data_IF_945676147554
#
_entry.id   IF_945676147554
#
_cell.length_a   1.000
_cell.length_b   1.000
_cell.length_c   1.000
_cell.angle_alpha   90.00
_cell.angle_beta   90.00
_cell.angle_gamma   90.00
#
_symmetry.space_group_name_H-M   'P 1'
#
loop_
_entity.id
_entity.type
_entity.pdbx_description
1 polymer ?
#
# COMPACT_ATOMS: atom_id res chain seq x y z
N UNK A 1 -20.34 -5.67 -1.89
CA UNK A 1 -18.90 -5.95 -1.82
C UNK A 1 -18.08 -6.36 -0.98
N UNK A 2 -17.17 -7.18 -0.81
CA UNK A 2 -16.41 -7.88 0.28
C UNK A 2 -15.24 -6.79 -0.12
N UNK A 3 -15.21 -6.37 1.48
CA UNK A 3 -14.28 -5.15 1.50
C UNK A 3 -12.93 -6.25 1.92
N UNK A 4 -11.31 -4.99 1.83
CA UNK A 4 -10.45 -5.93 2.15
C UNK A 4 -10.17 -6.69 3.20
N UNK A 5 -10.98 -6.04 4.31
CA UNK A 5 -11.10 -6.66 5.60
C UNK A 5 -11.65 -7.93 6.19
N UNK A 6 -12.83 -8.38 5.22
CA UNK A 6 -13.25 -9.44 5.26
C UNK A 6 -12.60 -10.56 4.28
N UNK A 7 -12.04 -10.24 3.16
CA UNK A 7 -10.89 -11.28 2.47
C UNK A 7 -9.52 -11.42 3.81
N UNK A 8 -9.10 -10.53 4.14
CA UNK A 8 -7.85 -10.57 4.82
C UNK A 8 -7.94 -11.40 6.19
N UNK A 9 -9.59 -11.21 6.71
CA UNK A 9 -9.97 -11.93 7.69
C UNK A 9 -9.58 -13.73 7.69
N UNK A 10 -10.57 -13.72 6.52
CA UNK A 10 -10.79 -15.27 5.75
C UNK A 10 -9.08 -15.79 5.91
N UNK A 11 -8.18 -15.09 5.04
CA UNK A 11 -6.83 -15.24 5.07
C UNK A 11 -5.97 -15.51 6.75
N UNK A 12 -6.44 -14.85 7.52
CA UNK A 12 -6.11 -14.74 8.78
C UNK A 12 -6.86 -16.17 9.38
N UNK A 13 -7.81 -16.29 9.24
CA UNK A 13 -7.94 -18.11 9.71
C UNK A 13 -8.05 -19.05 9.24
N UNK A 14 -7.55 -19.14 7.69
CA UNK A 14 -7.03 -20.39 7.13
C UNK A 14 -5.51 -20.36 7.65
N UNK A 15 -4.93 -19.22 7.85
CA UNK A 15 -3.78 -19.54 7.99
C UNK A 15 -3.25 -19.76 9.85
N UNK A 16 -4.43 -19.58 10.49
CA UNK A 16 -4.51 -20.28 11.64
C UNK A 16 -5.09 -21.43 11.69
N UNK A 17 -5.70 -22.13 11.30
CA UNK A 17 -6.44 -23.13 11.03
C UNK A 17 -4.81 -24.53 10.61
N UNK A 18 -3.78 -23.76 9.56
CA UNK A 18 -2.54 -24.21 8.96
C UNK A 18 -1.77 -24.13 10.36
N UNK A 19 -1.67 -23.34 10.72
CA UNK A 19 -1.00 -23.58 12.18
C UNK A 19 -1.57 -24.85 12.63
N UNK A 20 -2.63 -24.92 13.66
CA UNK A 20 -3.50 -25.96 14.93
C UNK A 20 -2.97 -26.89 13.69
N UNK A 21 -3.05 -27.39 12.73
CA UNK A 21 -3.06 -28.74 11.88
C UNK A 21 -1.80 -28.98 11.75
N UNK A 22 -0.50 -28.31 11.49
CA UNK A 22 1.00 -28.40 11.34
C UNK A 22 1.45 -28.21 13.06
N UNK A 23 0.61 -28.32 13.87
CA UNK A 23 1.03 -28.25 15.34
C UNK A 23 0.50 -29.54 15.90
N UNK A 24 -0.80 -30.30 15.17
CA UNK A 24 -0.81 -31.67 15.73
C UNK A 24 -0.49 -32.75 14.81
N UNK A 25 0.28 -32.36 13.76
CA UNK A 25 1.30 -33.30 13.50
C UNK A 25 3.23 -33.30 13.55
N UNK A 26 2.93 -32.71 14.84
CA UNK A 26 4.08 -31.96 16.06
C UNK A 26 5.32 -31.11 14.73
N UNK A 27 4.92 -30.80 13.66
CA UNK A 27 5.59 -29.98 12.71
C UNK A 27 5.91 -28.58 13.55
N UNK A 28 6.10 -28.37 14.89
CA UNK A 28 6.70 -27.12 15.49
C UNK A 28 7.30 -26.20 14.68
N UNK A 29 8.38 -25.75 14.37
CA UNK A 29 9.41 -25.08 13.43
C UNK A 29 8.38 -24.39 12.20
N UNK A 30 7.45 -25.34 11.21
CA UNK A 30 7.16 -25.44 9.86
C UNK A 30 5.90 -24.11 10.29
N UNK A 31 5.44 -24.50 11.61
CA UNK A 31 4.05 -23.84 12.06
C UNK A 31 4.04 -22.08 12.54
N UNK A 32 5.16 -22.36 13.09
CA UNK A 32 5.40 -20.81 13.77
C UNK A 32 5.26 -19.48 12.11
N UNK A 33 5.36 -19.73 11.14
CA UNK A 33 5.29 -18.53 10.24
C UNK A 33 3.76 -18.52 9.88
N UNK A 34 3.09 -19.41 10.08
CA UNK A 34 1.57 -19.28 9.61
C UNK A 34 1.24 -18.99 11.21
N UNK A 35 1.12 -18.99 12.38
CA UNK A 35 0.82 -18.40 13.34
C UNK A 35 0.92 -16.74 13.07
N UNK A 36 2.59 -16.17 12.91
CA UNK A 36 2.65 -14.62 12.74
C UNK A 36 1.89 -14.42 11.58
N UNK A 37 1.84 -15.11 10.32
CA UNK A 37 0.82 -14.69 9.41
C UNK A 37 -0.60 -14.20 9.47
N UNK A 38 -1.06 -15.19 10.03
CA UNK A 38 -2.41 -15.17 10.81
C UNK A 38 -2.82 -14.06 11.55
N UNK A 39 -1.55 -13.80 12.47
CA UNK A 39 -1.55 -12.56 13.36
C UNK A 39 -1.52 -11.42 12.80
N UNK A 40 -0.70 -11.14 11.64
CA UNK A 40 -0.82 -9.96 10.95
C UNK A 40 -1.83 -10.19 9.84
N UNK A 41 -2.43 -10.73 9.62
CA UNK A 41 -3.51 -10.87 8.67
C UNK A 41 -5.04 -10.65 9.55
N UNK A 42 -4.91 -10.78 10.44
CA UNK A 42 -6.04 -10.30 11.96
C UNK A 42 -5.82 -8.99 12.17
N UNK A 43 -5.05 -8.19 12.27
CA UNK A 43 -4.45 -6.71 12.43
C UNK A 43 -4.91 -5.85 11.38
N UNK A 44 -4.47 -7.11 10.23
CA UNK A 44 -4.94 -5.51 8.85
C UNK A 44 -6.05 -5.75 8.93
N UNK A 45 -6.93 -7.14 9.35
CA UNK A 45 -8.36 -6.93 8.88
C UNK A 45 -9.58 -6.14 9.95
N UNK A 46 -8.76 -6.00 11.21
CA UNK A 46 -8.99 -5.54 12.02
C UNK A 46 -9.24 -4.15 11.70
N UNK A 47 -7.83 -3.69 11.26
CA UNK A 47 -7.27 -2.33 10.88
C UNK A 47 -8.21 -1.34 9.79
N UNK A 48 -8.04 -2.33 8.64
CA UNK A 48 -9.28 -1.97 7.39
C UNK A 48 -10.52 -1.65 7.68
N UNK A 49 -11.03 -2.26 8.87
CA UNK A 49 -12.74 -2.46 8.99
C UNK A 49 -13.38 -1.19 8.92
N UNK A 50 -14.44 -1.20 8.11
CA UNK A 50 -15.08 0.29 8.23
C UNK A 50 -15.00 1.05 9.76
N UNK A 51 -15.19 0.58 10.38
CA UNK A 51 -15.43 1.17 11.92
C UNK A 51 -14.04 1.74 11.74
N UNK A 52 -13.08 1.27 11.65
CA UNK A 52 -11.97 1.43 12.52
C UNK A 52 -10.80 2.29 11.45
N UNK A 53 -10.68 1.55 10.28
CA UNK A 53 -9.97 2.43 9.08
C UNK A 53 -8.84 3.18 10.16
N UNK A 54 -7.83 2.58 9.81
CA UNK A 54 -6.81 3.13 11.20
C UNK A 54 -5.55 2.03 9.82
N UNK A 55 -5.33 3.68 8.79
CA UNK A 55 -4.69 3.27 7.57
C UNK A 55 -2.88 3.19 7.90
N UNK A 56 -3.17 3.96 9.29
CA UNK A 56 -1.22 4.10 10.16
C UNK A 56 -0.98 2.72 10.67
N UNK A 57 -1.46 1.76 10.46
CA UNK A 57 -1.17 0.34 10.90
C UNK A 57 0.57 0.27 10.89
N UNK A 58 0.82 0.19 9.51
CA UNK A 58 2.47 -0.02 9.49
C UNK A 58 3.12 1.55 9.44
N UNK A 59 2.52 2.74 10.31
CA UNK A 59 3.16 3.69 10.45
C UNK A 59 4.29 4.04 9.30
N UNK A 60 3.33 4.23 8.39
CA UNK A 60 4.39 4.42 7.12
C UNK A 60 4.37 6.20 7.07
N UNK A 61 5.67 6.42 7.01
CA UNK A 61 5.65 8.16 7.09
C UNK A 61 4.94 8.55 6.14
N UNK A 62 5.02 10.07 6.04
CA UNK A 62 4.89 11.22 5.46
C UNK A 62 5.57 10.94 3.91
N UNK A 63 6.67 10.76 3.97
CA UNK A 63 8.22 10.74 3.02
C UNK A 63 7.82 8.97 2.48
N UNK A 64 7.09 7.99 2.62
CA UNK A 64 6.32 6.93 2.18
C UNK A 64 7.42 5.98 2.42
N UNK A 65 8.29 6.33 3.97
CA UNK A 65 8.80 4.75 4.39
C UNK A 65 8.49 3.76 5.96
N UNK A 66 8.98 3.25 6.24
CA UNK A 66 8.17 2.18 7.13
C UNK A 66 9.51 2.33 7.93
N UNK A 67 8.99 2.29 9.44
CA UNK A 67 10.52 2.37 10.81
C UNK A 67 10.55 0.87 10.46
N UNK A 68 11.98 0.87 11.21
CA UNK A 68 12.39 -0.83 11.13
C UNK A 68 11.30 -1.71 11.40
N UNK A 69 10.77 -1.24 13.27
CA UNK A 69 10.17 -2.17 13.86
C UNK A 69 8.87 -2.49 12.75
N UNK A 70 8.70 -1.54 12.41
CA UNK A 70 7.25 -2.07 10.92
C UNK A 70 7.73 -2.79 9.75
N UNK A 71 8.84 -2.74 9.46
CA UNK A 71 9.89 -3.47 8.71
C UNK A 71 9.61 -5.01 9.36
N UNK A 72 10.38 -5.09 10.98
CA UNK A 72 10.42 -6.56 11.42
C UNK A 72 8.78 -7.14 11.22
N UNK A 73 8.09 -6.61 12.17
CA UNK A 73 7.17 -7.08 12.42
C UNK A 73 6.03 -7.04 11.04
N UNK A 74 5.96 -6.51 10.12
CA UNK A 74 4.93 -6.74 9.03
C UNK A 74 5.74 -7.13 7.46
N UNK A 75 7.26 -7.17 7.82
CA UNK A 75 7.86 -7.26 6.59
C UNK A 75 7.19 -8.54 5.73
N UNK A 76 7.18 -9.75 6.08
CA UNK A 76 6.39 -10.70 5.57
C UNK A 76 5.19 -10.33 4.74
N UNK A 77 4.24 -9.78 5.37
CA UNK A 77 3.14 -9.30 4.78
C UNK A 77 3.04 -8.14 3.70
N UNK A 78 4.26 -6.98 3.82
CA UNK A 78 4.83 -6.19 3.20
C UNK A 78 5.52 -6.27 1.55
N UNK A 79 5.86 -7.79 1.87
CA UNK A 79 6.90 -8.15 0.81
C UNK A 79 6.08 -9.42 0.08
N UNK A 80 4.68 -9.34 0.75
CA UNK A 80 3.76 -10.66 -0.19
C UNK A 80 3.26 -9.32 -0.87
N UNK A 81 2.55 -8.12 -0.66
CA UNK A 81 1.79 -7.18 -1.17
C UNK A 81 2.90 -6.80 -2.52
N UNK A 82 3.89 -6.31 -2.04
CA UNK A 82 4.67 -5.96 -3.20
C UNK A 82 5.05 -7.12 -4.21
N UNK A 83 4.75 -8.37 -4.07
CA UNK A 83 5.01 -9.58 -5.15
C UNK A 83 3.58 -9.22 -5.61
N UNK A 84 2.33 -9.50 -4.89
CA UNK A 84 0.84 -9.45 -5.04
C UNK A 84 0.92 -8.31 -6.73
N UNK A 85 1.30 -7.21 -6.51
CA UNK A 85 1.48 -6.09 -7.03
C UNK A 85 1.60 -5.96 -8.56
N UNK A 86 3.24 -6.77 -8.09
CA UNK A 86 4.13 -6.89 -9.17
C UNK A 86 3.45 -7.75 -10.11
N UNK A 87 3.19 -9.32 -9.82
CA UNK A 87 2.34 -10.43 -10.23
C UNK A 87 1.30 -9.74 -11.11
N UNK A 88 0.64 -8.80 -10.52
CA UNK A 88 -0.82 -8.68 -11.12
C UNK A 88 -0.98 -7.77 -12.31
N UNK A 89 0.44 -6.67 -12.30
CA UNK A 89 0.75 -5.48 -13.13
C UNK A 89 1.08 -6.92 -14.66
N UNK A 90 2.15 -7.88 -13.94
CA UNK A 90 2.26 -8.85 -15.27
C UNK A 90 1.16 -9.60 -15.73
N UNK A 91 -0.07 -9.72 -15.40
CA UNK A 91 -1.13 -10.33 -15.75
C UNK A 91 -1.38 -9.10 -16.90
N UNK A 92 -1.75 -7.84 -16.50
CA UNK A 92 -2.73 -6.43 -16.74
C UNK A 92 -2.09 -6.03 -18.31
N UNK A 93 -2.57 -5.46 -19.14
CA UNK A 93 -2.17 -5.27 -20.19
C UNK A 93 -2.51 -3.66 -20.09
N UNK A 94 -3.20 -2.98 -19.59
CA UNK A 94 -3.26 -1.53 -19.09
C UNK A 94 -2.50 -0.71 -19.07
N UNK A 95 -1.98 0.18 -19.57
CA UNK A 95 -1.32 1.51 -19.15
C UNK A 95 -0.66 1.91 -17.62
N UNK A 96 0.23 1.97 -17.15
CA UNK A 96 0.53 1.90 -15.82
C UNK A 96 0.22 3.27 -15.36
N UNK A 97 0.01 4.39 -15.98
CA UNK A 97 -0.27 5.36 -15.43
C UNK A 97 -1.11 6.66 -16.91
N UNK A 98 -2.21 7.49 -17.09
CA UNK A 98 -3.13 8.32 -17.63
C UNK A 98 -2.76 9.71 -17.65
N UNK A 99 -2.70 10.32 -18.58
CA UNK A 99 -2.53 11.96 -18.25
C UNK A 99 -4.59 12.19 -17.98
N UNK A 100 -4.66 12.78 -17.23
CA UNK A 100 -6.16 12.56 -17.14
C UNK A 100 -6.30 14.02 -17.53
N UNK A 101 -5.28 15.68 -17.10
CA UNK A 101 -5.82 16.83 -17.67
C UNK A 101 -3.95 17.20 -17.04
N UNK A 102 -3.65 18.31 -18.18
CA UNK A 102 -2.68 18.62 -18.74
C UNK A 102 -1.49 18.43 -16.93
N UNK A 103 -0.39 17.89 -16.94
CA UNK A 103 0.63 18.04 -16.29
C UNK A 103 -0.18 16.75 -14.75
N UNK A 104 -1.07 16.40 -14.84
CA UNK A 104 -1.42 15.61 -14.29
C UNK A 104 -1.80 13.83 -14.24
N UNK A 105 -0.93 13.23 -14.15
CA UNK A 105 -1.50 11.64 -14.09
C UNK A 105 -1.54 11.00 -12.87
N UNK A 106 -2.60 9.88 -13.63
CA UNK A 106 -2.97 8.84 -12.31
C UNK A 106 -2.45 7.37 -12.58
N UNK A 107 -2.03 6.24 -11.89
CA UNK A 107 -1.54 5.34 -12.07
C UNK A 107 -1.41 4.55 -11.46
N UNK A 108 -0.55 3.27 -11.21
CA UNK A 108 -0.43 2.22 -10.59
C UNK A 108 1.06 2.23 -9.76
N UNK A 109 1.35 1.91 -8.24
CA UNK A 109 2.60 2.03 -7.91
C UNK A 109 3.61 1.90 -8.39
N UNK A 110 4.61 2.96 -8.91
CA UNK A 110 6.13 2.17 -9.97
C UNK A 110 6.97 1.62 -9.55
N UNK A 111 7.75 0.69 -10.36
CA UNK A 111 8.54 -0.17 -10.10
C UNK A 111 9.97 0.67 -10.59
N UNK A 112 11.15 0.85 -9.81
CA UNK A 112 12.24 1.46 -10.28
C UNK A 112 12.12 1.00 -11.99
N UNK A 113 11.45 -0.11 -12.17
CA UNK A 113 11.79 -0.51 -14.23
C UNK A 113 10.80 -0.20 -14.99
N UNK A 114 9.86 0.84 -13.73
CA UNK A 114 8.43 1.16 -14.75
C UNK A 114 8.96 2.56 -15.27
N UNK A 115 8.27 2.80 -16.58
CA UNK A 115 8.37 4.16 -17.45
C UNK A 115 7.35 5.23 -16.31
N UNK A 116 7.91 6.24 -15.75
CA UNK A 116 7.18 7.33 -14.90
C UNK A 116 7.03 8.22 -15.77
N UNK A 117 6.11 9.33 -15.61
CA UNK A 117 5.70 10.43 -16.37
C UNK A 117 6.83 11.41 -16.32
N UNK A 118 7.10 11.91 -17.37
CA UNK A 118 7.98 12.85 -17.75
C UNK A 118 7.98 14.12 -16.58
N UNK A 119 9.10 14.85 -16.43
CA UNK A 119 9.90 15.70 -15.66
C UNK A 119 9.76 15.06 -14.27
N UNK A 120 10.37 16.39 -13.48
CA UNK A 120 10.28 16.37 -12.28
C UNK A 120 8.68 16.08 -11.11
N UNK A 121 8.74 15.00 -11.36
CA UNK A 121 6.62 14.71 -10.83
C UNK A 121 7.40 14.66 -8.97
N UNK A 122 5.81 15.71 -8.64
CA UNK A 122 5.37 15.75 -7.47
C UNK A 122 4.73 14.71 -7.44
N UNK A 123 4.78 13.86 -6.25
CA UNK A 123 4.20 12.69 -6.21
C UNK A 123 2.93 12.67 -4.91
N UNK A 124 1.95 12.19 -5.29
CA UNK A 124 1.03 11.85 -4.40
C UNK A 124 0.37 10.20 -4.44
N UNK A 125 0.92 9.51 -2.92
CA UNK A 125 1.01 8.11 -2.98
C UNK A 125 -0.54 8.46 -1.68
N UNK A 126 -1.19 7.08 -2.64
CA UNK A 126 -2.40 6.71 -1.43
C UNK A 126 -2.17 5.60 -0.88
N UNK A 127 -1.52 4.76 -0.99
CA UNK A 127 -0.79 3.42 -0.41
C UNK A 127 -0.88 3.39 1.16
N UNK A 128 -1.22 2.96 1.97
CA UNK A 128 -0.34 2.32 3.76
C UNK A 128 0.20 1.25 3.45
N UNK A 129 0.60 0.69 2.40
CA UNK A 129 1.31 -0.49 2.80
C UNK A 129 3.02 -0.96 1.08
N UNK A 130 2.63 0.23 0.39
CA UNK A 130 3.40 0.23 -0.57
C UNK A 130 4.55 1.52 0.23
N UNK A 131 5.81 0.88 -0.18
CA UNK A 131 6.77 1.92 -0.17
C UNK A 131 7.22 2.88 -0.92
N UNK A 132 7.73 4.02 -0.78
CA UNK A 132 8.02 4.83 -1.58
C UNK A 132 9.01 4.32 -2.94
N UNK A 133 8.93 3.99 -4.26
CA UNK A 133 9.84 4.24 -5.30
C UNK A 133 11.32 5.06 -4.68
N UNK A 134 12.06 4.69 -5.24
CA UNK A 134 13.72 5.33 -5.34
C UNK A 134 14.07 6.12 -6.34
N UNK A 135 13.24 6.20 -7.10
CA UNK A 135 12.91 7.14 -8.57
C UNK A 135 12.67 8.31 -8.00
N UNK A 136 11.78 8.62 -6.80
CA UNK A 136 11.41 9.99 -6.52
C UNK A 136 11.78 10.82 -5.45
N UNK A 137 11.75 11.90 -5.53
CA UNK A 137 12.80 12.89 -4.34
C UNK A 137 11.51 12.80 -3.17
N UNK A 138 12.49 13.06 -2.25
CA UNK A 138 11.90 13.08 -0.71
C UNK A 138 11.22 14.52 -0.43
N UNK A 139 11.37 15.83 -1.37
CA UNK A 139 10.86 16.42 -1.57
C UNK A 139 10.02 17.12 -2.09
N UNK A 140 9.46 16.19 -2.89
CA UNK A 140 8.07 16.32 -3.83
C UNK A 140 7.25 15.47 -3.50
N UNK A 141 7.29 14.54 -2.00
CA UNK A 141 6.74 13.54 -2.64
C UNK A 141 5.42 13.51 -0.65
N UNK A 142 4.24 13.21 -1.33
CA UNK A 142 3.17 13.44 0.17
C UNK A 142 2.39 12.21 0.32
N UNK A 143 2.58 11.22 1.13
CA UNK A 143 1.69 9.91 1.48
C UNK A 143 0.47 10.78 2.33
N UNK A 144 -0.66 9.98 1.54
CA UNK A 144 -2.45 9.71 2.10
C UNK A 144 -2.40 8.76 2.52
N UNK A 145 -2.15 8.13 3.31
CA UNK A 145 -1.88 6.55 3.85
C UNK A 145 -3.72 5.82 3.62
N UNK A 146 -3.85 4.99 2.72
CA UNK A 146 -4.93 4.61 2.34
C UNK A 146 -5.01 3.32 2.22
N UNK A 147 -6.16 2.55 2.26
CA UNK A 147 -6.32 1.04 2.43
C UNK A 147 -7.23 1.00 1.21
N UNK A 148 -6.83 -0.17 0.57
CA UNK A 148 -7.50 -0.72 -0.93
C UNK A 148 -9.36 -1.06 -0.54
N UNK A 149 -10.06 -0.76 -1.13
CA UNK A 149 -11.37 -0.64 -0.64
C UNK A 149 -11.86 0.89 0.05
N UNK A 150 -10.80 1.70 0.46
CA UNK A 150 -11.53 2.61 1.49
C UNK A 150 -11.08 4.36 0.44
N UNK A 151 -11.43 5.21 1.26
CA UNK A 151 -11.28 6.56 0.47
C UNK A 151 -10.53 7.38 2.21
N UNK A 152 -9.90 7.95 1.95
CA UNK A 152 -9.07 9.17 2.87
C UNK A 152 -10.30 9.87 3.47
N UNK A 153 -10.15 10.75 4.48
CA UNK A 153 -11.02 11.79 5.06
C UNK A 153 -11.44 12.81 4.08
N UNK A 154 -12.00 13.68 3.96
CA UNK A 154 -12.27 14.98 3.09
C UNK A 154 -11.42 16.02 3.20
N UNK A 155 -10.63 15.99 4.75
CA UNK A 155 -10.00 17.15 5.47
C UNK A 155 -8.61 16.37 4.65
N UNK A 156 -8.37 15.23 4.20
CA UNK A 156 -7.03 14.57 3.41
C UNK A 156 -7.02 15.02 2.01
N UNK A 157 -8.17 14.76 1.37
CA UNK A 157 -8.11 15.05 -0.11
C UNK A 157 -8.00 16.14 -0.01
N UNK A 158 -9.08 17.34 0.66
CA UNK A 158 -8.34 18.85 0.64
C UNK A 158 -6.85 19.35 0.84
N UNK A 159 -6.30 18.94 1.74
CA UNK A 159 -4.76 18.75 2.05
C UNK A 159 -4.15 18.32 1.16
N UNK A 160 -4.30 17.01 0.36
CA UNK A 160 -3.17 16.75 -0.81
C UNK A 160 -3.79 17.44 -2.09
N UNK A 161 -4.78 18.30 -2.20
CA UNK A 161 -5.14 18.77 -3.56
C UNK A 161 -4.42 20.04 -3.26
N UNK A 162 -4.98 20.91 -2.45
CA UNK A 162 -3.85 22.54 -1.42
C UNK A 162 -2.32 21.95 -2.47
N UNK A 163 -1.43 21.13 -1.95
CA UNK A 163 -0.56 20.05 -1.89
C UNK A 163 -0.28 19.92 -3.34
N UNK A 164 -0.87 19.51 -3.92
CA UNK A 164 -1.08 19.21 -5.66
C UNK A 164 -0.86 20.73 -6.70
N UNK A 165 -2.08 21.56 -5.66
CA UNK A 165 -1.79 23.03 -6.48
C UNK A 165 -0.76 23.96 -6.10
N UNK A 166 -0.32 23.56 -5.16
CA UNK A 166 1.09 24.46 -5.29
C UNK A 166 2.90 23.68 -5.79
N UNK A 167 2.83 22.33 -6.17
CA UNK A 167 3.57 22.07 -7.06
C UNK A 167 3.37 22.19 -8.22
N UNK A 168 2.22 22.09 -7.93
CA UNK A 168 1.72 22.81 -10.17
C UNK A 168 2.11 23.79 -10.19
N UNK A 169 1.49 25.13 -9.77
CA UNK A 169 2.40 26.49 -9.20
C UNK A 169 4.21 26.29 -9.40
N UNK A 170 4.68 25.28 -8.78
CA UNK A 170 5.99 25.53 -9.19
C UNK A 170 6.61 24.72 -10.84
N UNK A 171 5.60 24.44 -11.60
CA UNK A 171 5.87 23.77 -12.66
C UNK A 171 6.37 22.31 -12.31
N UNK A 172 6.10 21.87 -11.31
CA UNK A 172 5.75 20.19 -11.41
C UNK A 172 4.12 19.34 -11.64
N UNK A 173 4.66 18.74 -12.66
CA UNK A 173 3.67 17.31 -13.01
C UNK A 173 3.24 16.64 -11.95
N UNK A 174 2.34 16.69 -11.73
CA UNK A 174 1.52 15.77 -10.25
C UNK A 174 1.43 14.46 -10.61
N UNK A 175 1.92 12.67 -10.44
CA UNK A 175 1.54 11.66 -10.24
C UNK A 175 1.10 11.07 -9.04
N UNK A 176 -0.57 10.43 -9.20
CA UNK A 176 -1.32 10.08 -8.03
C UNK A 176 -1.06 8.86 -8.03
N UNK A 177 -0.98 7.82 -7.70
CA UNK A 177 -0.60 6.74 -7.51
C UNK A 177 -1.94 6.24 -6.60
N UNK A 178 -2.18 5.03 -6.81
CA UNK A 178 -2.88 3.50 -5.83
C UNK A 178 -1.65 2.60 -5.85
N UNK A 179 -1.91 1.10 -5.45
CA UNK A 179 -1.54 -0.21 -5.65
C UNK A 179 -1.41 -0.30 -7.41
N UNK A 180 -2.32 -0.04 -8.04
CA UNK A 180 -2.76 -0.87 -9.40
C UNK A 180 -2.81 0.44 -10.36
#
# INVERSE_FOLDING_TARGET
MVGISSLVGLKAAAFLLAFVGLRHFSLTFLSIPFLHASFVAFLVSVASHPSLNLPLLFAKSSDGRFPLWSLIIFGPYLVFIRIFVYLRRLKRREPLYNEIVEGVYVGGWPSPFDSVPPGELAILDCTCELPRSSLFSKNAYMCIPTWDTRAPRPSEIELAVRWACRKRAQNKPIYIHCAF
#
